data_IF_835284192861
#
_entry.id   IF_835284192861
#
_cell.length_a   1.000
_cell.length_b   1.000
_cell.length_c   1.000
_cell.angle_alpha   90.00
_cell.angle_beta   90.00
_cell.angle_gamma   90.00
#
_symmetry.space_group_name_H-M   'P 1'
#
loop_
_entity.id
_entity.type
_entity.pdbx_description
1 polymer ?
#
# COMPACT_ATOMS: atom_id res chain seq x y z
N UNK A 1 -7.40 8.40 -46.84
CA UNK A 1 -5.93 9.10 -46.53
C UNK A 1 -6.37 8.92 -44.60
N UNK A 2 -5.42 7.94 -44.46
CA UNK A 2 -5.44 7.86 -42.55
C UNK A 2 -4.67 9.34 -41.87
N UNK A 3 -5.18 10.01 -41.17
CA UNK A 3 -4.84 11.25 -40.85
C UNK A 3 -3.57 10.77 -39.76
N UNK A 4 -2.65 11.68 -40.64
CA UNK A 4 -1.17 11.53 -39.98
C UNK A 4 -1.20 11.71 -38.24
N UNK A 5 -2.12 12.76 -38.22
CA UNK A 5 -2.34 13.28 -36.87
C UNK A 5 -3.02 12.09 -35.21
N UNK A 6 -3.47 11.24 -36.13
CA UNK A 6 -3.89 10.29 -35.54
C UNK A 6 -2.77 8.68 -34.99
N UNK A 7 -1.98 8.58 -35.88
CA UNK A 7 -0.74 7.88 -35.89
C UNK A 7 0.44 8.58 -34.99
N UNK A 8 0.70 9.53 -34.77
CA UNK A 8 1.40 10.36 -34.35
C UNK A 8 1.20 10.65 -32.23
N UNK A 9 -0.39 10.53 -32.37
CA UNK A 9 -0.96 10.22 -30.73
C UNK A 9 -0.62 8.94 -30.37
N UNK A 10 -0.97 7.96 -31.26
CA UNK A 10 -0.97 6.79 -30.87
C UNK A 10 0.84 6.25 -30.14
N UNK A 11 2.05 6.60 -30.66
CA UNK A 11 3.02 6.55 -31.12
C UNK A 11 3.48 7.15 -29.76
N UNK A 12 3.02 8.47 -29.21
CA UNK A 12 3.18 9.39 -28.25
C UNK A 12 2.77 8.64 -27.23
N UNK A 13 1.60 7.92 -27.16
CA UNK A 13 1.02 7.73 -26.14
C UNK A 13 1.60 5.87 -25.58
N UNK A 14 2.00 5.37 -26.57
CA UNK A 14 2.87 3.55 -26.16
C UNK A 14 3.99 4.14 -25.93
N UNK A 15 4.85 5.13 -26.03
CA UNK A 15 6.08 5.41 -25.32
C UNK A 15 6.28 5.84 -24.10
N UNK A 16 5.18 6.33 -23.55
CA UNK A 16 5.22 6.57 -22.17
C UNK A 16 4.90 5.20 -21.16
N UNK A 17 4.39 4.13 -21.61
CA UNK A 17 3.83 3.25 -20.77
C UNK A 17 5.28 2.05 -21.04
N UNK A 18 6.59 2.81 -21.45
CA UNK A 18 7.30 1.36 -21.12
C UNK A 18 8.49 1.51 -20.27
N UNK A 19 8.53 3.23 -19.25
CA UNK A 19 9.28 3.74 -18.60
C UNK A 19 9.12 2.78 -16.92
N UNK A 20 7.59 2.51 -16.91
CA UNK A 20 7.98 1.52 -15.15
C UNK A 20 8.57 -0.08 -15.23
N UNK A 21 8.96 -0.14 -16.21
CA UNK A 21 9.48 -1.36 -16.21
C UNK A 21 11.33 -1.28 -15.66
N UNK A 22 11.15 -1.96 -14.37
CA UNK A 22 12.70 -2.80 -13.58
C UNK A 22 13.41 -2.00 -13.13
N UNK A 23 12.85 -0.99 -11.99
CA UNK A 23 13.48 -0.52 -10.99
C UNK A 23 13.17 -1.98 -9.74
N UNK A 24 14.71 -2.56 -9.10
CA UNK A 24 14.35 -3.92 -8.40
C UNK A 24 14.00 -2.96 -6.66
N UNK A 25 12.94 -3.43 -6.27
CA UNK A 25 12.24 -3.08 -5.32
C UNK A 25 13.30 -2.42 -3.92
N UNK A 26 13.08 -2.04 -3.07
CA UNK A 26 13.93 -2.23 -1.44
C UNK A 26 14.36 -3.59 -1.42
N UNK A 27 12.59 -4.39 -0.84
CA UNK A 27 12.26 -5.38 -0.37
C UNK A 27 13.23 -6.50 -1.54
N UNK A 28 13.08 -6.90 -2.71
CA UNK A 28 13.71 -7.85 -3.33
C UNK A 28 15.26 -7.00 -3.70
N UNK A 29 16.17 -6.16 -3.46
CA UNK A 29 17.54 -5.70 -3.46
C UNK A 29 17.55 -6.54 -1.73
N UNK A 30 17.00 -6.61 -0.87
CA UNK A 30 17.37 -6.99 0.50
C UNK A 30 16.81 -8.70 0.23
N UNK A 31 16.22 -9.25 -0.38
CA UNK A 31 16.07 -10.93 -0.64
C UNK A 31 17.06 -11.00 -1.18
N UNK A 32 17.46 -11.01 -2.76
CA UNK A 32 19.28 -10.38 -3.26
C UNK A 32 19.89 -10.74 -2.34
N UNK A 33 20.41 -9.84 -1.08
CA UNK A 33 20.98 -9.89 -0.42
C UNK A 33 20.80 -11.07 1.07
N UNK A 34 20.07 -11.87 1.04
CA UNK A 34 19.77 -12.60 1.90
C UNK A 34 19.65 -11.40 3.57
N UNK A 35 19.24 -10.17 3.46
CA UNK A 35 19.36 -9.21 4.22
C UNK A 35 18.21 -9.42 5.30
N UNK A 36 18.23 -10.57 6.08
CA UNK A 36 16.65 -10.93 7.10
C UNK A 36 16.62 -9.53 7.76
N UNK A 37 17.86 -8.63 8.56
CA UNK A 37 17.57 -7.66 9.51
C UNK A 37 16.86 -6.81 8.30
N UNK A 38 17.56 -6.16 7.69
CA UNK A 38 16.79 -5.63 6.34
C UNK A 38 15.17 -5.52 6.57
N UNK A 39 15.26 -6.85 5.54
CA UNK A 39 13.79 -7.22 5.40
C UNK A 39 12.66 -6.89 6.63
N UNK A 40 12.88 -7.38 7.88
CA UNK A 40 12.34 -7.31 9.17
C UNK A 40 11.79 -5.48 9.42
N UNK A 41 13.23 -4.93 9.14
CA UNK A 41 12.89 -3.53 9.60
C UNK A 41 12.08 -2.88 8.54
N UNK A 42 12.34 -3.09 7.13
CA UNK A 42 11.49 -3.03 5.94
C UNK A 42 9.90 -3.28 6.52
N UNK A 43 9.28 -4.25 6.82
CA UNK A 43 8.14 -4.60 6.59
C UNK A 43 7.54 -4.19 7.94
N UNK A 44 8.23 -4.46 9.17
CA UNK A 44 7.70 -3.45 10.62
C UNK A 44 7.12 -2.03 10.15
N UNK A 45 8.34 -1.28 9.15
CA UNK A 45 7.61 0.26 8.98
C UNK A 45 6.59 -0.36 7.85
N UNK A 46 6.69 -0.66 7.20
CA UNK A 46 5.13 -0.58 6.19
C UNK A 46 3.99 -1.08 7.32
N UNK A 47 4.34 -1.96 8.35
CA UNK A 47 3.28 -2.30 8.99
C UNK A 47 2.92 -0.96 9.74
N UNK A 48 3.93 -0.49 9.92
CA UNK A 48 3.72 1.54 10.75
C UNK A 48 2.64 1.90 9.63
N UNK A 49 3.16 2.26 8.78
CA UNK A 49 2.81 3.16 7.49
C UNK A 49 1.44 2.67 7.77
N UNK A 50 0.91 1.77 7.23
CA UNK A 50 -0.36 0.99 6.90
C UNK A 50 -1.02 1.02 8.07
N UNK A 51 -0.99 1.47 9.39
CA UNK A 51 -1.94 1.85 10.55
C UNK A 51 -2.05 2.78 11.02
N UNK A 52 -1.06 3.75 10.15
CA UNK A 52 -1.13 5.18 10.44
C UNK A 52 -2.51 6.00 9.05
N UNK A 53 -2.29 4.79 8.00
CA UNK A 53 -3.62 4.59 6.46
C UNK A 53 -4.91 4.41 7.50
N UNK A 54 -5.34 3.44 7.92
CA UNK A 54 -5.68 2.72 8.51
C UNK A 54 -6.51 3.84 9.20
N UNK A 55 -6.33 4.80 10.52
CA UNK A 55 -6.28 5.76 11.32
C UNK A 55 -7.24 6.73 10.45
N UNK A 56 -6.51 7.19 9.64
CA UNK A 56 -6.74 8.39 8.46
C UNK A 56 -8.25 8.06 7.95
N UNK A 57 -8.33 6.78 7.96
CA UNK A 57 -9.88 6.27 7.45
C UNK A 57 -10.55 6.06 8.15
N UNK A 58 -10.22 5.45 9.72
CA UNK A 58 -11.17 6.00 10.90
C UNK A 58 -11.56 7.15 10.98
N UNK A 59 -10.97 8.13 11.11
CA UNK A 59 -11.22 9.48 11.07
C UNK A 59 -12.04 10.38 9.91
N UNK A 60 -12.08 9.68 8.64
CA UNK A 60 -13.08 10.12 7.93
C UNK A 60 -14.24 9.08 8.39
N UNK A 61 -14.19 8.30 8.65
CA UNK A 61 -15.25 7.48 8.94
C UNK A 61 -15.80 8.13 9.80
N UNK A 62 -15.57 8.54 11.05
CA UNK A 62 -16.44 9.25 12.04
C UNK A 62 -16.58 10.71 11.95
N UNK A 63 -16.14 11.36 11.27
CA UNK A 63 -16.26 12.60 9.73
C UNK A 63 -17.58 12.51 9.74
N UNK A 64 -18.00 11.63 8.71
CA UNK A 64 -19.12 10.97 8.07
C UNK A 64 -20.24 10.56 9.04
N UNK A 65 -20.10 10.38 9.90
CA UNK A 65 -21.26 10.04 10.77
C UNK A 65 -21.28 11.33 11.62
N UNK A 66 -21.03 12.02 12.06
CA UNK A 66 -20.46 13.39 13.29
C UNK A 66 -21.40 14.04 12.36
N UNK A 67 -21.17 14.30 10.52
CA UNK A 67 -21.67 15.26 9.91
C UNK A 67 -22.67 15.07 8.67
N UNK A 68 -23.66 14.52 9.26
CA UNK A 68 -24.48 13.25 8.81
C UNK A 68 -26.03 14.42 8.60
N UNK A 69 -26.00 14.61 7.28
CA UNK A 69 -26.69 15.88 6.75
C UNK A 69 -28.41 14.65 6.89
N UNK A 70 -29.42 15.32 7.69
CA UNK A 70 -30.66 14.42 7.49
C UNK A 70 -31.36 14.29 6.05
N UNK A 71 -30.95 15.24 5.11
CA UNK A 71 -31.52 15.70 3.51
C UNK A 71 -30.44 15.27 2.71
N UNK A 72 -29.57 14.79 2.94
CA UNK A 72 -28.69 14.23 1.43
C UNK A 72 -28.36 13.36 0.57
N UNK A 73 -28.67 13.39 -0.53
CA UNK A 73 -28.86 12.41 -1.76
C UNK A 73 -27.97 11.34 -1.40
N UNK A 74 -27.02 11.31 -0.27
CA UNK A 74 -25.76 10.15 -0.38
C UNK A 74 -26.04 9.82 0.93
N UNK A 75 -26.34 8.46 1.67
CA UNK A 75 -26.13 8.56 3.15
C UNK A 75 -25.44 7.98 4.04
N UNK A 76 -25.05 9.05 4.85
CA UNK A 76 -23.47 9.49 5.39
C UNK A 76 -22.62 8.16 6.14
N UNK A 77 -24.07 7.51 6.73
CA UNK A 77 -24.12 5.69 7.11
C UNK A 77 -23.33 5.05 5.66
N UNK A 78 -23.30 4.97 4.71
CA UNK A 78 -22.88 4.01 3.21
C UNK A 78 -21.49 4.92 3.40
N UNK A 79 -21.22 6.24 3.14
CA UNK A 79 -20.37 6.76 3.39
C UNK A 79 -18.62 6.07 4.31
N UNK A 80 -19.50 6.35 5.84
CA UNK A 80 -18.68 5.88 7.03
C UNK A 80 -18.14 4.30 7.07
N UNK A 81 -19.57 3.78 6.18
CA UNK A 81 -19.16 1.87 6.35
C UNK A 81 -18.19 1.73 5.34
N UNK A 82 -18.02 2.71 4.06
CA UNK A 82 -17.19 2.55 3.12
C UNK A 82 -16.06 2.86 3.48
N UNK A 83 -15.80 3.81 3.86
CA UNK A 83 -14.52 4.27 4.89
C UNK A 83 -13.90 3.31 5.71
N UNK A 84 -14.46 2.70 7.13
CA UNK A 84 -14.36 1.78 7.87
C UNK A 84 -14.15 0.36 7.08
N UNK A 85 -14.47 0.09 6.11
CA UNK A 85 -14.14 -1.31 5.37
C UNK A 85 -12.45 -0.92 4.44
N UNK A 86 -12.08 0.24 3.87
CA UNK A 86 -10.74 0.81 4.06
C UNK A 86 -9.81 0.63 5.38
N UNK A 87 -10.42 1.28 6.43
CA UNK A 87 -9.19 1.09 7.43
C UNK A 87 -9.26 -0.49 8.09
N UNK A 88 -10.02 -1.11 7.60
CA UNK A 88 -9.97 -2.77 8.06
C UNK A 88 -9.31 -3.17 7.40
N UNK A 89 -9.21 -2.92 5.86
CA UNK A 89 -8.12 -3.85 4.75
C UNK A 89 -6.65 -3.75 5.25
N UNK A 90 -6.37 -1.82 5.19
CA UNK A 90 -5.44 -1.57 6.11
C UNK A 90 -4.89 -2.19 7.22
N UNK A 91 -6.08 -2.73 8.32
CA UNK A 91 -4.96 -2.96 9.20
C UNK A 91 -4.94 -4.53 8.94
N UNK A 92 -5.64 -5.22 8.43
CA UNK A 92 -5.49 -6.51 7.84
C UNK A 92 -3.91 -6.47 7.11
N UNK A 93 -4.09 -5.78 5.97
CA UNK A 93 -2.27 -5.36 5.24
C UNK A 93 -0.90 -5.16 6.96
N UNK A 94 -1.73 -4.48 7.81
CA UNK A 94 -0.44 -4.15 8.57
C UNK A 94 -0.37 -5.56 9.39
N UNK A 95 -1.33 -5.95 9.92
CA UNK A 95 -0.98 -7.40 10.61
C UNK A 95 -0.14 -8.19 9.73
N UNK A 96 -0.18 -8.62 8.28
CA UNK A 96 0.53 -9.40 7.03
C UNK A 96 1.32 -9.07 7.20
N UNK A 97 2.48 -7.40 6.96
CA UNK A 97 3.45 -7.19 7.32
C UNK A 97 4.28 -7.15 8.65
N UNK A 98 3.77 -7.07 9.73
CA UNK A 98 4.10 -7.58 10.98
C UNK A 98 4.45 -9.52 10.93
N UNK A 99 3.35 -9.48 10.18
CA UNK A 99 3.76 -11.19 10.49
C UNK A 99 5.17 -11.24 10.14
N UNK A 100 5.07 -11.20 8.41
CA UNK A 100 6.99 -10.84 7.49
C UNK A 100 7.62 -10.57 8.89
N UNK A 101 7.47 -9.19 8.93
CA UNK A 101 8.73 -8.48 10.02
C UNK A 101 8.87 -9.91 10.90
N UNK A 102 7.86 -10.71 11.52
CA UNK A 102 8.25 -12.02 12.69
C UNK A 102 9.41 -12.75 11.78
N UNK A 103 8.77 -13.22 10.86
CA UNK A 103 9.46 -14.28 9.85
C UNK A 103 10.87 -14.10 9.80
N UNK A 104 11.26 -12.95 9.33
CA UNK A 104 12.43 -12.23 9.02
C UNK A 104 13.18 -12.17 10.05
N UNK A 105 12.61 -11.73 11.42
CA UNK A 105 13.71 -11.98 12.30
C UNK A 105 13.67 -13.15 13.11
N UNK A 106 12.80 -14.11 12.66
CA UNK A 106 13.21 -15.49 13.08
C UNK A 106 14.55 -16.21 12.62
N UNK A 107 14.55 -15.71 11.16
CA UNK A 107 15.56 -16.26 10.12
C UNK A 107 16.65 -15.62 10.69
N UNK A 108 17.04 -14.94 11.46
CA UNK A 108 18.18 -14.04 12.04
C UNK A 108 19.08 -15.74 12.36
N UNK A 109 20.12 -15.79 12.24
CA UNK A 109 20.95 -17.29 12.62
C UNK A 109 20.90 -16.81 14.02
N UNK A 110 20.79 -18.27 14.66
CA UNK A 110 21.31 -18.65 15.94
C UNK A 110 22.15 -19.22 16.29
N UNK A 111 22.76 -18.13 16.56
CA UNK A 111 24.51 -18.66 16.90
C UNK A 111 25.71 -18.97 15.55
N UNK A 112 26.02 -17.44 15.32
CA UNK A 112 27.09 -17.21 15.24
C UNK A 112 27.79 -16.55 16.38
N UNK A 113 28.24 -17.88 17.13
CA UNK A 113 29.27 -17.39 17.88
C UNK A 113 30.77 -17.05 17.00
N UNK A 114 31.00 -15.83 17.32
CA UNK A 114 32.73 -15.52 17.01
C UNK A 114 33.47 -15.73 18.27
#
# INVERSE_FOLDING_TARGET
MLNGRWVFMVVAAGLVVVLNGCAETSAQRMINANDHVGLANYYAQQAQELREKAKAWEMTAEFYEKHSEPHGKTEPKQHAAHCRTIAQNYMKAADEADALAQEHRAMRPHGMIQ
#
